data_IF_083865399573
#
_entry.id   IF_083865399573
#
_cell.length_a   1.000
_cell.length_b   1.000
_cell.length_c   1.000
_cell.angle_alpha   90.00
_cell.angle_beta   90.00
_cell.angle_gamma   90.00
#
_symmetry.space_group_name_H-M   'P 1'
#
loop_
_entity.id
_entity.type
_entity.pdbx_description
1 polymer ?
#
# COMPACT_ATOMS: atom_id res chain seq x y z
N UNK A 1 4.38 20.91 4.26
CA UNK A 1 5.25 21.21 5.60
C UNK A 1 6.56 20.16 5.67
N UNK A 2 5.68 18.56 5.64
CA UNK A 2 6.55 17.65 5.83
C UNK A 2 8.46 17.61 5.13
N UNK A 3 7.86 18.07 3.49
CA UNK A 3 8.92 18.75 2.41
C UNK A 3 9.87 19.28 2.91
N UNK A 4 9.54 20.69 3.54
CA UNK A 4 10.03 21.69 4.32
C UNK A 4 11.15 21.59 4.96
N UNK A 5 10.61 20.43 6.24
CA UNK A 5 11.26 20.43 6.78
C UNK A 5 12.12 19.01 6.83
N UNK A 6 11.87 18.04 6.14
CA UNK A 6 12.72 17.09 5.49
C UNK A 6 14.07 17.79 4.82
N UNK A 7 13.98 19.07 3.93
CA UNK A 7 14.59 19.82 2.98
C UNK A 7 14.95 18.83 1.81
N UNK A 8 16.39 18.66 1.48
CA UNK A 8 17.05 17.97 0.40
C UNK A 8 17.81 16.56 1.15
N UNK A 9 17.50 16.51 2.40
CA UNK A 9 18.11 14.99 2.98
C UNK A 9 17.40 13.91 2.38
N UNK A 10 17.95 12.57 2.16
CA UNK A 10 17.23 11.36 1.62
C UNK A 10 16.40 11.09 2.96
N UNK A 11 15.18 10.78 2.66
CA UNK A 11 14.24 10.42 4.22
C UNK A 11 12.93 9.50 3.13
N UNK A 12 12.48 8.59 4.13
CA UNK A 12 11.73 7.27 4.26
C UNK A 12 10.25 8.06 4.95
N UNK A 13 9.14 8.32 4.32
CA UNK A 13 7.59 8.07 3.96
C UNK A 13 6.96 6.81 4.89
N UNK A 14 6.98 6.48 5.98
CA UNK A 14 5.89 5.33 5.82
C UNK A 14 4.43 5.68 5.90
N UNK A 15 3.69 5.22 5.16
CA UNK A 15 2.29 5.67 4.74
C UNK A 15 1.19 4.53 5.42
N UNK A 16 0.75 5.28 6.33
CA UNK A 16 -0.20 4.34 7.10
C UNK A 16 -1.68 3.92 6.57
N UNK A 17 -1.55 3.36 5.51
CA UNK A 17 -2.69 3.24 4.14
C UNK A 17 -2.79 1.89 4.86
N UNK A 18 -4.33 1.30 4.86
CA UNK A 18 -4.03 -0.21 5.07
C UNK A 18 -4.18 -0.82 4.07
N UNK A 19 -3.80 -2.66 4.00
CA UNK A 19 -4.03 -3.23 2.60
C UNK A 19 -5.81 -3.27 1.97
N UNK A 20 -6.73 -2.83 2.50
CA UNK A 20 -7.77 -2.57 2.23
C UNK A 20 -8.41 -1.59 1.36
N UNK A 21 -7.69 -0.72 1.53
CA UNK A 21 -7.74 0.64 0.98
C UNK A 21 -7.70 1.30 -0.41
N UNK A 22 -8.20 1.67 -1.51
CA UNK A 22 -7.87 1.46 -2.47
C UNK A 22 -7.30 2.93 -2.57
N UNK A 23 -7.05 3.80 -1.84
CA UNK A 23 -5.70 5.15 -2.01
C UNK A 23 -4.69 5.45 -2.00
N UNK A 24 -3.78 5.92 -2.47
CA UNK A 24 -2.30 5.57 -2.41
C UNK A 24 -2.35 6.90 -0.82
N UNK A 25 -3.18 8.07 -0.52
CA UNK A 25 -3.07 9.49 0.26
C UNK A 25 -1.86 10.00 -0.62
N UNK A 26 -1.81 10.27 0.27
CA UNK A 26 -0.31 11.99 0.27
C UNK A 26 1.37 11.44 0.20
N UNK A 27 1.36 11.02 -1.49
CA UNK A 27 3.06 11.10 -1.76
C UNK A 27 3.95 12.03 -2.15
N UNK A 28 5.04 12.56 -1.63
CA UNK A 28 5.82 13.57 -2.04
C UNK A 28 6.26 13.05 -3.33
N UNK A 29 6.27 14.29 -4.25
CA UNK A 29 6.65 14.34 -5.46
C UNK A 29 8.06 14.80 -5.54
N UNK A 30 8.84 14.65 -4.41
CA UNK A 30 10.45 14.86 -4.21
C UNK A 30 11.73 13.65 -4.40
N UNK A 31 12.73 13.75 -4.51
CA UNK A 31 13.42 12.46 -5.35
C UNK A 31 13.95 11.76 -3.99
N UNK A 32 14.34 12.62 -2.95
CA UNK A 32 14.46 12.37 -2.09
C UNK A 32 14.14 11.83 -1.04
N UNK A 33 12.44 11.68 -0.60
CA UNK A 33 11.75 11.28 -0.26
C UNK A 33 10.86 10.16 -0.74
N UNK A 34 11.13 8.98 -0.05
CA UNK A 34 10.47 7.53 -0.90
C UNK A 34 9.49 7.35 -0.18
N UNK A 35 8.20 6.93 -0.51
CA UNK A 35 7.00 6.49 0.15
C UNK A 35 7.38 4.64 0.46
N UNK A 36 6.75 4.33 1.45
CA UNK A 36 6.74 2.85 1.54
C UNK A 36 5.34 2.74 2.52
N UNK A 37 4.70 1.69 1.83
CA UNK A 37 3.14 1.25 2.40
C UNK A 37 3.11 0.20 3.47
N UNK A 38 3.68 -0.05 4.60
CA UNK A 38 4.28 -1.20 5.63
C UNK A 38 3.00 -2.46 5.45
N UNK A 39 1.38 -1.91 5.40
CA UNK A 39 0.47 -2.58 5.49
C UNK A 39 0.04 -3.12 4.10
N UNK A 40 0.66 -3.13 3.39
CA UNK A 40 0.10 -3.55 2.21
C UNK A 40 1.25 -4.71 1.45
N UNK A 41 0.43 -5.87 0.42
CA UNK A 41 1.09 -6.82 0.02
C UNK A 41 2.16 -6.02 -0.63
N UNK A 42 2.14 -5.23 -1.64
CA UNK A 42 3.31 -4.28 -2.10
C UNK A 42 3.64 -3.15 -1.74
N UNK A 43 4.12 -3.01 -0.85
CA UNK A 43 5.06 -2.29 0.34
C UNK A 43 5.66 -0.88 -0.64
N UNK A 44 5.65 -1.24 -1.94
CA UNK A 44 6.61 0.37 -2.96
C UNK A 44 5.54 1.21 -3.46
N UNK A 45 5.64 2.11 -3.65
CA UNK A 45 4.77 3.28 -3.90
C UNK A 45 4.89 2.81 -5.89
N UNK A 46 3.87 3.71 -6.40
CA UNK A 46 3.50 3.35 -8.23
C UNK A 46 4.94 3.96 -8.90
N UNK A 47 5.14 4.97 -8.40
CA UNK A 47 6.60 5.61 -8.80
C UNK A 47 8.06 4.15 -9.16
N UNK A 48 7.89 3.90 -8.10
CA UNK A 48 9.12 2.64 -7.75
C UNK A 48 8.77 1.71 -8.77
N UNK A 49 7.46 0.96 -8.47
CA UNK A 49 7.42 -0.31 -9.46
C UNK A 49 6.82 0.29 -11.00
N UNK A 50 6.52 1.40 -10.91
CA UNK A 50 6.93 1.88 -12.97
C UNK A 50 8.27 1.49 -13.28
N UNK A 51 8.97 2.43 -12.27
CA UNK A 51 11.08 2.04 -12.18
C UNK A 51 11.01 0.90 -12.66
N UNK A 52 10.40 -0.02 -12.08
CA UNK A 52 10.63 -1.73 -12.09
C UNK A 52 10.44 -2.37 -13.25
N UNK A 53 9.28 -2.05 -13.69
CA UNK A 53 8.84 -2.70 -14.50
C UNK A 53 9.31 -1.87 -15.87
N UNK A 54 10.17 -0.93 -15.85
CA UNK A 54 10.26 -0.17 -17.04
C UNK A 54 11.08 -1.27 -18.18
N UNK A 55 10.71 -1.28 -19.39
CA UNK A 55 10.88 -2.25 -20.72
C UNK A 55 12.72 -2.17 -20.82
N UNK A 56 13.45 -1.28 -20.05
CA UNK A 56 15.08 -0.71 -20.24
C UNK A 56 15.08 -1.55 -18.85
N UNK A 57 14.84 -1.98 -17.75
CA UNK A 57 15.23 -3.08 -17.02
C UNK A 57 14.86 -4.05 -16.62
N UNK A 58 13.96 -4.70 -17.02
CA UNK A 58 13.43 -6.05 -17.31
C UNK A 58 14.59 -7.13 -17.78
N UNK A 59 15.90 -6.80 -18.47
CA UNK A 59 16.76 -8.21 -18.10
C UNK A 59 17.49 -7.82 -16.98
N UNK A 60 17.73 -6.58 -16.03
CA UNK A 60 18.25 -6.03 -14.94
C UNK A 60 17.17 -7.01 -13.72
N UNK A 61 16.16 -7.14 -13.81
CA UNK A 61 15.11 -7.54 -12.89
C UNK A 61 15.23 -8.93 -12.94
N UNK A 62 14.76 -9.47 -13.95
CA UNK A 62 15.37 -10.95 -14.56
C UNK A 62 16.33 -11.50 -13.22
N UNK A 63 17.36 -11.32 -14.17
CA UNK A 63 18.94 -11.24 -13.37
C UNK A 63 18.84 -11.03 -11.75
N UNK A 64 18.22 -10.21 -11.08
CA UNK A 64 17.90 -10.27 -9.74
C UNK A 64 17.20 -11.36 -9.12
N UNK A 65 15.84 -11.68 -9.97
CA UNK A 65 14.88 -13.07 -9.46
C UNK A 65 15.46 -13.94 -9.46
N UNK A 66 16.49 -14.16 -10.59
CA UNK A 66 17.38 -15.45 -10.29
C UNK A 66 18.04 -15.94 -9.30
N UNK A 67 18.71 -14.34 -8.44
CA UNK A 67 19.36 -14.40 -7.29
C UNK A 67 18.51 -14.08 -5.91
N UNK A 68 17.08 -14.17 -5.84
CA UNK A 68 16.32 -13.97 -5.17
C UNK A 68 15.50 -15.35 -4.61
N UNK A 69 14.68 -15.56 -5.88
CA UNK A 69 13.55 -17.09 -5.80
C UNK A 69 14.36 -18.33 -5.62
N UNK A 70 14.13 -18.74 -4.47
CA UNK A 70 14.65 -19.92 -3.95
C UNK A 70 14.19 -21.21 -4.74
N UNK A 71 12.86 -21.22 -5.42
CA UNK A 71 12.22 -22.18 -6.07
C UNK A 71 12.11 -21.94 -7.56
N UNK A 72 12.73 -22.94 -8.23
CA UNK A 72 12.90 -23.21 -9.83
C UNK A 72 11.59 -22.68 -10.23
N UNK A 73 10.33 -23.58 -10.13
CA UNK A 73 9.07 -23.42 -10.74
C UNK A 73 8.36 -21.82 -10.59
N UNK A 74 8.43 -21.12 -9.53
CA UNK A 74 8.17 -20.27 -9.32
C UNK A 74 9.30 -18.92 -10.15
N UNK A 75 10.30 -19.20 -9.90
CA UNK A 75 11.29 -18.40 -10.85
C UNK A 75 10.79 -17.84 -12.27
N UNK A 76 10.47 -19.70 -13.25
CA UNK A 76 10.26 -19.48 -14.66
C UNK A 76 8.94 -18.91 -14.48
N UNK A 77 7.81 -18.93 -14.16
CA UNK A 77 6.53 -18.38 -13.86
C UNK A 77 6.42 -16.68 -14.27
N UNK A 78 7.74 -16.28 -12.83
CA UNK A 78 8.03 -14.83 -12.45
C UNK A 78 8.99 -13.90 -13.92
N UNK A 79 9.63 -14.82 -14.18
CA UNK A 79 10.14 -14.60 -15.50
C UNK A 79 9.65 -14.49 -16.97
N UNK A 80 8.58 -15.23 -16.82
CA UNK A 80 7.86 -15.24 -18.22
C UNK A 80 6.40 -13.94 -18.16
N UNK A 81 6.01 -14.09 -16.45
CA UNK A 81 5.25 -12.76 -16.28
C UNK A 81 5.59 -11.18 -17.03
N UNK A 82 7.44 -11.28 -16.05
CA UNK A 82 8.47 -9.92 -16.20
C UNK A 82 8.81 -9.55 -18.14
N UNK A 83 8.80 -11.15 -18.47
CA UNK A 83 8.95 -10.73 -20.39
C UNK A 83 7.71 -10.47 -20.51
N UNK A 84 6.55 -10.74 -20.63
CA UNK A 84 5.23 -10.33 -21.09
C UNK A 84 4.85 -8.82 -21.29
N UNK A 85 4.40 -8.39 -22.04
CA UNK A 85 4.64 -6.70 -22.60
C UNK A 85 3.24 -6.79 -22.06
N UNK A 86 3.52 -5.29 -21.41
CA UNK A 86 2.11 -4.69 -20.82
C UNK A 86 1.12 -4.51 -22.03
N UNK A 87 -0.28 -4.89 -22.52
CA UNK A 87 -1.11 -4.74 -23.35
C UNK A 87 -2.27 -3.98 -22.14
N UNK A 88 -3.39 -4.02 -23.24
CA UNK A 88 -5.22 -3.73 -22.43
C UNK A 88 -5.32 -4.91 -21.98
N UNK A 89 -5.03 -6.30 -22.08
CA UNK A 89 -5.15 -7.46 -21.47
C UNK A 89 -4.79 -7.76 -20.36
N UNK A 90 -3.18 -7.43 -20.54
CA UNK A 90 -2.28 -7.81 -19.23
C UNK A 90 -1.64 -6.09 -18.90
N UNK A 91 -2.55 -5.54 -17.83
CA UNK A 91 -1.80 -4.49 -17.50
C UNK A 91 -0.89 -4.48 -16.46
N UNK A 92 -0.78 -2.88 -16.35
CA UNK A 92 0.34 -2.87 -15.12
C UNK A 92 -0.09 -3.67 -13.84
N UNK A 93 -1.55 -3.63 -13.27
CA UNK A 93 -1.93 -3.89 -11.86
C UNK A 93 -1.84 -5.53 -11.86
N UNK A 94 -2.37 -6.15 -12.93
CA UNK A 94 -2.24 -8.01 -13.44
C UNK A 94 -0.57 -8.10 -13.67
N UNK A 95 -0.02 -7.52 -14.07
CA UNK A 95 1.08 -7.91 -13.67
C UNK A 95 2.02 -8.02 -12.14
N UNK A 96 1.55 -6.63 -11.98
CA UNK A 96 1.91 -6.41 -10.60
C UNK A 96 1.20 -7.98 -9.23
N UNK A 97 0.07 -7.69 -9.42
CA UNK A 97 -0.84 -9.00 -8.61
C UNK A 97 0.00 -10.12 -9.24
N UNK A 98 -0.09 -10.69 -10.56
CA UNK A 98 0.29 -12.01 -10.48
C UNK A 98 1.87 -12.39 -9.75
N UNK A 99 3.05 -11.25 -9.97
CA UNK A 99 4.10 -11.55 -9.20
C UNK A 99 3.75 -11.59 -7.62
N UNK A 100 3.11 -10.94 -6.85
CA UNK A 100 2.92 -10.81 -5.83
C UNK A 100 1.76 -12.45 -5.50
N UNK A 101 1.40 -12.48 -6.26
CA UNK A 101 0.80 -14.12 -6.14
C UNK A 101 1.56 -15.27 -5.93
N UNK A 102 2.48 -15.32 -6.84
CA UNK A 102 3.62 -16.24 -6.85
C UNK A 102 4.36 -16.30 -5.35
N UNK A 103 4.50 -14.79 -4.75
CA UNK A 103 5.74 -14.90 -3.64
C UNK A 103 5.51 -13.07 -3.40
N UNK A 104 4.93 -12.98 -2.15
CA UNK A 104 5.07 -11.24 -1.95
C UNK A 104 6.93 -10.83 -1.36
N UNK A 105 7.17 -12.20 -0.63
CA UNK A 105 8.37 -11.83 0.33
C UNK A 105 9.83 -11.80 -0.98
N UNK A 106 9.81 -12.44 -1.97
CA UNK A 106 10.27 -12.25 -2.98
C UNK A 106 10.25 -10.90 -4.08
N UNK A 107 9.29 -10.85 -3.89
CA UNK A 107 9.02 -9.72 -4.92
C UNK A 107 9.79 -8.70 -4.22
N UNK A 108 9.34 -8.09 -3.07
CA UNK A 108 9.37 -7.43 -2.20
C UNK A 108 11.10 -7.36 -2.01
N UNK A 109 11.66 -8.27 -1.77
CA UNK A 109 13.28 -8.22 -1.76
C UNK A 109 13.79 -7.86 -3.64
N UNK A 110 13.20 -8.70 -4.47
CA UNK A 110 13.70 -7.99 -5.49
C UNK A 110 13.41 -6.80 -5.58
N UNK A 111 12.43 -6.49 -5.63
CA UNK A 111 12.34 -4.75 -5.87
C UNK A 111 13.37 -3.96 -4.79
N UNK A 112 13.68 -4.59 -3.60
CA UNK A 112 14.63 -4.15 -2.85
C UNK A 112 15.87 -4.08 -3.78
N UNK A 113 16.64 -4.89 -4.02
CA UNK A 113 17.86 -5.21 -4.63
C UNK A 113 18.01 -4.85 -6.32
N UNK A 114 16.75 -4.35 -7.03
CA UNK A 114 16.77 -3.37 -7.31
C UNK A 114 17.16 -2.17 -7.70
N UNK A 115 16.38 -1.87 -6.23
CA UNK A 115 16.51 -0.52 -5.35
C UNK A 115 17.94 0.33 -5.32
N UNK A 116 18.94 -0.97 -4.84
CA UNK A 116 20.28 -1.02 -4.69
C UNK A 116 21.24 -0.22 -5.90
N UNK A 117 20.44 -0.23 -7.29
CA UNK A 117 21.07 0.07 -8.41
C UNK A 117 20.65 1.33 -8.46
N UNK A 118 19.52 1.88 -7.76
CA UNK A 118 19.42 3.41 -8.08
C UNK A 118 19.86 3.78 -6.86
N UNK A 119 19.22 5.78 -7.27
CA UNK A 119 19.62 6.52 -6.02
C UNK A 119 18.95 6.81 -5.06
N UNK A 120 17.07 6.43 -5.48
CA UNK A 120 16.46 6.19 -4.31
C UNK A 120 16.99 5.77 -2.66
N UNK A 121 16.33 6.69 -1.64
CA UNK A 121 16.69 6.30 -0.48
C UNK A 121 17.00 5.06 0.32
N UNK A 122 15.83 4.37 -0.13
CA UNK A 122 15.79 2.66 0.10
C UNK A 122 16.70 1.89 -0.22
N UNK A 123 17.30 2.12 -1.58
CA UNK A 123 18.06 1.26 -2.12
C UNK A 123 19.79 1.57 -1.41
N UNK A 124 19.63 2.71 -0.82
CA UNK A 124 20.88 3.17 -0.22
C UNK A 124 21.53 2.55 1.38
N UNK A 125 20.12 2.07 1.88
CA UNK A 125 20.04 0.73 2.79
C UNK A 125 20.72 -0.56 2.93
N UNK A 126 21.57 -1.10 3.60
CA UNK A 126 22.27 -2.53 3.44
C UNK A 126 21.30 -3.57 4.16
N UNK A 127 20.12 -3.31 5.00
CA UNK A 127 19.14 -3.83 5.15
C UNK A 127 17.76 -3.17 5.09
N UNK A 128 16.53 -3.74 4.47
CA UNK A 128 15.61 -3.22 5.27
C UNK A 128 14.26 -4.33 4.99
N UNK A 129 13.70 -4.48 6.61
CA UNK A 129 13.53 -5.61 7.12
C UNK A 129 11.86 -6.02 6.80
N UNK A 130 11.38 -4.63 6.02
CA UNK A 130 10.07 -4.92 5.23
C UNK A 130 9.90 -5.66 4.65
N UNK A 131 11.01 -6.26 3.44
CA UNK A 131 10.58 -7.10 2.51
C UNK A 131 10.72 -8.71 2.95
N UNK A 132 10.61 -8.78 4.25
CA UNK A 132 10.65 -10.12 4.69
C UNK A 132 9.27 -10.33 5.56
N UNK A 133 8.10 -9.30 5.54
CA UNK A 133 7.32 -9.17 6.03
C UNK A 133 6.17 -9.46 5.13
N UNK A 134 5.16 -10.35 5.21
CA UNK A 134 3.75 -10.65 4.16
C UNK A 134 2.79 -10.62 4.46
N UNK A 135 2.61 -9.64 6.46
CA UNK A 135 1.22 -9.62 6.82
C UNK A 135 0.82 -8.30 6.03
N UNK A 136 -0.56 -8.67 5.77
CA UNK A 136 -1.23 -7.22 5.35
C UNK A 136 -2.30 -7.13 6.73
N UNK A 137 -2.42 -5.39 7.05
CA UNK A 137 -3.02 -5.15 8.10
C UNK A 137 -4.54 -4.31 7.28
N UNK A 138 -5.69 -5.09 7.56
CA UNK A 138 -6.96 -4.76 7.63
C UNK A 138 -7.50 -3.87 8.81
N UNK A 139 -8.84 -3.54 8.25
CA UNK A 139 -9.59 -2.42 9.12
C UNK A 139 -10.11 -3.73 10.56
N UNK A 140 -10.40 -4.56 10.59
CA UNK A 140 -10.40 -5.85 11.59
C UNK A 140 -9.24 -5.72 12.58
N UNK A 141 -7.68 -6.12 11.33
CA UNK A 141 -7.21 -6.35 12.57
C UNK A 141 -6.36 -4.79 13.41
N UNK A 142 -6.65 -3.50 12.60
CA UNK A 142 -6.51 -2.38 13.56
C UNK A 142 -7.53 -2.62 14.58
N UNK A 143 -8.66 -2.78 14.40
CA UNK A 143 -9.88 -2.53 15.91
C UNK A 143 -9.36 -3.67 16.76
N UNK A 144 -9.03 -5.03 16.52
CA UNK A 144 -8.46 -6.15 16.87
C UNK A 144 -6.71 -5.67 17.85
N UNK A 145 -6.12 -5.31 17.02
CA UNK A 145 -4.90 -4.30 18.18
C UNK A 145 -5.50 -3.43 19.30
N UNK A 146 -6.39 -2.23 19.04
CA UNK A 146 -7.05 -1.57 19.24
C UNK A 146 -7.80 -2.00 20.44
N UNK A 147 -8.20 -3.29 20.57
CA UNK A 147 -9.33 -3.50 21.68
C UNK A 147 -7.70 -3.99 22.83
N UNK A 148 -6.98 -4.67 22.24
CA UNK A 148 -6.34 -5.63 23.08
C UNK A 148 -5.07 -4.79 23.69
N UNK A 149 -4.94 -3.35 23.16
CA UNK A 149 -4.25 -2.55 23.74
C UNK A 149 -4.74 -1.93 24.59
N UNK A 150 -5.82 -2.05 25.09
CA UNK A 150 -6.60 -1.05 26.18
C UNK A 150 -7.07 -0.38 25.28
N UNK A 151 -6.75 0.58 24.08
CA UNK A 151 -7.55 2.00 24.10
C UNK A 151 -8.79 1.93 23.81
N UNK A 152 -9.26 0.65 22.75
CA UNK A 152 -10.85 0.41 22.26
C UNK A 152 -10.70 0.77 21.31
N UNK A 153 -12.00 0.69 20.30
CA UNK A 153 -11.81 0.93 19.11
C UNK A 153 -12.98 2.53 19.65
N UNK A 154 -12.81 3.80 19.09
CA UNK A 154 -13.85 4.96 18.67
C UNK A 154 -14.74 4.67 18.24
N UNK A 155 -15.83 5.28 19.28
CA UNK A 155 -17.19 4.73 19.89
C UNK A 155 -18.17 5.07 18.21
N UNK A 156 -17.98 5.86 17.24
CA UNK A 156 -18.18 6.63 15.76
C UNK A 156 -17.87 5.25 14.67
N UNK A 157 -17.47 4.11 15.00
CA UNK A 157 -16.93 2.96 14.28
C UNK A 157 -18.51 2.36 14.83
N UNK A 158 -19.04 2.40 15.83
CA UNK A 158 -20.29 1.10 16.22
C UNK A 158 -21.54 1.63 15.78
N UNK A 159 -22.37 0.67 14.88
CA UNK A 159 -23.73 1.35 14.36
C UNK A 159 -24.53 1.79 15.28
N UNK A 160 -25.18 3.02 15.06
CA UNK A 160 -26.24 3.61 15.63
C UNK A 160 -27.56 4.01 14.85
N UNK A 161 -28.48 3.69 15.35
CA UNK A 161 -29.61 3.38 15.00
C UNK A 161 -30.24 4.59 15.14
N UNK A 162 -31.09 5.52 14.42
CA UNK A 162 -31.35 6.63 13.97
C UNK A 162 -33.11 6.45 13.27
N UNK A 163 -33.64 7.70 13.74
CA UNK A 163 -35.30 7.42 12.72
C UNK A 163 -35.17 8.39 12.16
N UNK A 164 -35.36 8.74 10.69
CA UNK A 164 -36.06 10.00 9.60
C UNK A 164 -37.34 9.31 9.08
N UNK A 165 -38.91 10.88 9.28
CA UNK A 165 -39.74 10.46 8.47
C UNK A 165 -40.65 9.08 9.05
N UNK A 166 -40.19 8.05 10.48
CA UNK A 166 -40.79 6.98 10.83
C UNK A 166 -40.36 5.73 10.19
N UNK A 167 -38.89 6.34 9.55
CA UNK A 167 -38.35 5.01 9.02
C UNK A 167 -36.71 4.80 9.81
N UNK A 168 -36.83 3.64 10.49
CA UNK A 168 -35.65 3.17 10.97
C UNK A 168 -33.99 3.38 10.30
N UNK A 169 -32.85 3.96 10.05
CA UNK A 169 -31.99 3.60 9.52
C UNK A 169 -30.86 3.48 10.72
N UNK A 170 -29.90 2.91 10.10
CA UNK A 170 -28.54 2.41 10.98
C UNK A 170 -27.43 2.75 10.34
N UNK A 171 -26.30 3.79 10.67
CA UNK A 171 -25.23 4.24 10.01
C UNK A 171 -23.88 4.11 11.15
N UNK A 172 -22.80 4.04 10.65
CA UNK A 172 -21.49 3.99 11.26
C UNK A 172 -20.56 4.69 10.15
N UNK A 173 -19.69 5.52 10.70
CA UNK A 173 -18.81 5.63 10.03
C UNK A 173 -17.92 4.78 9.30
N UNK A 174 -17.03 5.02 8.39
CA UNK A 174 -16.23 3.96 7.85
C UNK A 174 -14.76 4.45 7.94
N UNK A 175 -14.71 5.15 8.51
CA UNK A 175 -13.31 5.94 7.97
C UNK A 175 -13.41 7.15 9.36
N UNK A 176 -12.32 7.37 10.18
CA UNK A 176 -11.93 8.91 10.50
C UNK A 176 -12.03 9.77 9.74
N UNK A 177 -12.90 10.78 9.70
CA UNK A 177 -13.23 12.04 8.93
C UNK A 177 -13.41 13.36 9.39
N UNK A 178 -12.76 14.04 9.12
CA UNK A 178 -13.72 15.69 9.79
C UNK A 178 -15.19 15.71 9.85
N UNK A 179 -15.67 16.53 10.64
CA UNK A 179 -16.81 16.45 10.81
C UNK A 179 -17.93 16.77 9.68
N UNK A 180 -17.64 17.78 8.86
CA UNK A 180 -18.19 18.13 8.03
C UNK A 180 -17.15 17.82 6.77
N UNK A 181 -17.07 16.98 5.75
CA UNK A 181 -16.13 16.44 5.05
C UNK A 181 -17.29 16.40 3.79
N UNK A 182 -16.62 17.08 2.68
CA UNK A 182 -17.46 17.19 1.33
C UNK A 182 -17.64 16.04 0.90
N UNK A 183 -16.55 14.83 1.13
CA UNK A 183 -16.84 13.50 0.50
C UNK A 183 -17.47 12.29 1.33
N UNK A 184 -18.27 13.04 2.35
CA UNK A 184 -19.11 12.53 2.97
C UNK A 184 -20.56 11.39 2.37
N UNK A 185 -20.70 10.14 2.35
CA UNK A 185 -22.46 9.84 1.92
C UNK A 185 -23.44 10.93 2.32
N UNK A 186 -24.64 10.14 1.40
CA UNK A 186 -25.50 11.20 2.01
C UNK A 186 -26.21 11.21 3.06
N UNK A 187 -26.09 9.56 3.42
CA UNK A 187 -26.65 9.14 4.92
C UNK A 187 -25.49 9.56 6.08
N UNK A 188 -24.36 9.21 5.59
CA UNK A 188 -24.02 10.32 6.82
C UNK A 188 -24.09 12.36 7.49
N UNK A 189 -24.60 12.91 6.31
CA UNK A 189 -25.16 14.05 6.51
C UNK A 189 -26.70 14.05 7.08
N UNK A 190 -27.61 12.77 6.57
CA UNK A 190 -29.02 12.74 7.15
C UNK A 190 -28.40 12.79 8.70
N UNK A 191 -27.46 11.27 9.39
CA UNK A 191 -27.17 10.99 10.45
C UNK A 191 -26.65 12.63 11.37
N UNK A 192 -25.93 12.93 10.97
CA UNK A 192 -25.34 14.74 10.99
C UNK A 192 -26.81 15.86 11.68
N UNK A 193 -27.45 15.66 10.70
CA UNK A 193 -28.88 16.67 10.97
C UNK A 193 -29.48 16.21 12.20
N UNK A 194 -29.36 14.49 12.19
CA UNK A 194 -30.51 14.41 13.20
C UNK A 194 -29.90 14.07 14.58
N UNK A 195 -28.49 14.34 14.89
CA UNK A 195 -27.03 14.43 16.28
C UNK A 195 -27.75 15.97 16.75
#
# INVERSE_FOLDING_TARGET
EMEKFVGDEPAISYVGIRGDEERDGYISTKPNIQAIFPFRRNIWSLDVINLFFNKENISKVVEIYRNVCPDIHDLDEAIRILETPLTKKFYYSKKLNALLDLDVKVFNKAVFEFLKTTSLPVGQLDKFPLVDNDDIIIKDDVFSILENSGVGVPGYYKPIEFEVDGQIGTYNRSRSGCYFCFFQQKIEWVWLYEQ
#
